data_IF_929244976329
#
_entry.id   IF_929244976329
#
_cell.length_a   1.000
_cell.length_b   1.000
_cell.length_c   1.000
_cell.angle_alpha   90.00
_cell.angle_beta   90.00
_cell.angle_gamma   90.00
#
_symmetry.space_group_name_H-M   'P 1'
#
loop_
_entity.id
_entity.type
_entity.pdbx_description
1 polymer ?
#
# COMPACT_ATOMS: atom_id res chain seq x y z
N UNK A 1 20.43 19.14 4.71
CA UNK A 1 19.03 18.28 4.94
C UNK A 1 18.92 17.53 4.15
N UNK A 2 19.05 15.63 4.47
CA UNK A 2 18.64 14.75 3.72
C UNK A 2 19.67 13.77 3.31
N UNK A 3 20.71 13.78 3.99
CA UNK A 3 22.15 12.94 3.96
C UNK A 3 21.78 11.72 4.86
N UNK A 4 21.39 11.90 5.92
CA UNK A 4 21.02 10.54 6.41
C UNK A 4 18.82 10.33 6.37
N UNK A 5 18.66 9.40 5.53
CA UNK A 5 17.39 8.84 5.98
C UNK A 5 17.18 7.75 6.80
N UNK A 6 16.14 8.04 7.88
CA UNK A 6 16.20 6.98 8.56
C UNK A 6 15.15 5.43 7.62
N UNK A 7 15.77 4.89 7.42
CA UNK A 7 14.90 3.14 7.38
C UNK A 7 13.34 3.37 7.98
N UNK A 8 12.15 3.41 7.01
CA UNK A 8 11.03 2.98 7.93
C UNK A 8 11.25 1.95 8.56
N UNK A 9 10.75 1.71 9.74
CA UNK A 9 10.22 0.17 10.69
C UNK A 9 10.29 -0.96 10.03
N UNK A 10 9.45 -0.99 8.79
CA UNK A 10 9.21 -2.29 8.34
C UNK A 10 9.65 -2.20 6.72
N UNK A 11 10.63 -1.48 6.08
CA UNK A 11 11.58 -1.09 4.64
C UNK A 11 12.23 -2.47 5.11
N UNK A 12 12.47 -3.16 3.68
CA UNK A 12 13.34 -4.33 3.75
C UNK A 12 14.06 -4.11 2.65
N UNK A 13 15.96 -4.35 3.00
CA UNK A 13 16.55 -4.04 1.33
C UNK A 13 16.03 -5.54 0.94
N UNK A 14 16.03 -5.68 -0.60
CA UNK A 14 16.11 -7.28 -1.26
C UNK A 14 17.67 -7.74 -1.72
N UNK A 15 17.81 -9.04 -1.83
CA UNK A 15 19.27 -9.27 -2.39
C UNK A 15 20.19 -8.05 -3.45
N UNK A 16 19.13 -7.42 -4.25
CA UNK A 16 19.46 -6.98 -5.16
C UNK A 16 20.33 -5.17 -4.58
N UNK A 17 20.04 -4.89 -2.81
CA UNK A 17 19.50 -3.75 -2.78
C UNK A 17 18.59 -2.44 -2.83
N UNK A 18 17.74 -3.19 -3.64
CA UNK A 18 16.60 -2.20 -3.15
C UNK A 18 15.73 -2.16 -2.45
N UNK A 19 15.28 -1.25 -2.37
CA UNK A 19 14.08 -0.70 -0.69
C UNK A 19 12.99 -1.65 -1.06
N UNK A 20 12.25 -2.51 -0.57
CA UNK A 20 11.08 -2.65 -0.25
C UNK A 20 10.03 -1.97 0.73
N UNK A 21 9.09 -2.31 0.12
CA UNK A 21 8.00 -1.70 1.34
C UNK A 21 6.51 -2.38 1.31
N UNK A 22 6.18 -3.17 2.77
CA UNK A 22 5.30 -3.93 2.85
C UNK A 22 3.91 -3.40 2.49
N UNK A 23 3.10 -3.49 1.98
CA UNK A 23 1.50 -3.79 1.54
C UNK A 23 0.86 -4.70 2.05
N UNK A 24 -0.24 -4.27 1.93
CA UNK A 24 -1.68 -5.66 1.95
C UNK A 24 -2.05 -5.85 0.43
N UNK A 25 -2.23 -6.70 0.30
CA UNK A 25 -3.05 -7.44 -0.80
C UNK A 25 -4.22 -7.25 -0.62
N UNK A 26 -4.99 -6.55 -1.80
CA UNK A 26 -6.25 -6.56 -2.17
C UNK A 26 -6.97 -7.59 -2.75
N UNK A 27 -8.11 -8.74 -2.45
CA UNK A 27 -8.40 -9.75 -3.85
C UNK A 27 -9.86 -9.15 -3.69
N UNK A 28 -10.11 -9.06 -5.05
CA UNK A 28 -11.60 -9.39 -4.83
C UNK A 28 -12.77 -8.10 -4.24
N UNK A 29 -11.68 -6.88 -4.47
CA UNK A 29 -12.28 -5.77 -3.18
C UNK A 29 -12.49 -5.77 -1.95
N UNK A 30 -11.54 -6.91 -1.20
CA UNK A 30 -11.34 -7.27 -0.34
C UNK A 30 -9.69 -7.27 0.66
N UNK A 31 -9.10 -6.57 1.69
CA UNK A 31 -8.09 -6.06 1.74
C UNK A 31 -7.92 -7.78 2.13
N UNK A 32 -6.94 -8.35 2.26
CA UNK A 32 -6.48 -9.86 2.69
C UNK A 32 -5.16 -9.71 4.02
N UNK A 33 -4.92 -10.58 5.23
CA UNK A 33 -3.96 -10.38 5.73
C UNK A 33 -1.97 -10.91 5.31
N UNK A 34 -2.52 -10.89 3.53
CA UNK A 34 -1.01 -11.24 2.89
C UNK A 34 -0.36 -10.24 2.47
N UNK A 35 0.82 -9.96 3.07
CA UNK A 35 1.91 -9.13 2.96
C UNK A 35 2.92 -9.16 1.83
N UNK A 36 2.76 -8.48 1.21
CA UNK A 36 3.66 -8.27 -0.02
C UNK A 36 4.45 -7.24 -0.30
N UNK A 37 5.68 -7.26 -0.30
CA UNK A 37 6.80 -6.34 -0.36
C UNK A 37 6.97 -5.90 -2.04
N UNK A 38 6.72 -4.53 -2.32
CA UNK A 38 7.04 -4.25 -3.10
C UNK A 38 8.36 -3.11 -3.67
N UNK A 39 9.00 -3.15 -4.74
CA UNK A 39 9.75 -2.03 -4.94
C UNK A 39 9.36 -1.02 -5.60
N UNK A 40 9.85 0.01 -5.32
CA UNK A 40 9.69 1.33 -5.81
C UNK A 40 9.17 1.59 -7.59
N UNK A 41 9.57 0.20 -8.31
CA UNK A 41 9.30 0.06 -9.48
C UNK A 41 7.88 -0.16 -9.95
N UNK A 42 7.44 -1.12 -9.08
CA UNK A 42 6.36 -1.93 -9.33
C UNK A 42 5.47 -1.30 -8.43
N UNK A 43 5.25 0.06 -7.08
CA UNK A 43 4.52 0.58 -6.61
C UNK A 43 4.05 1.45 -7.60
N UNK A 44 4.67 1.85 -8.73
CA UNK A 44 4.17 2.86 -9.71
C UNK A 44 3.32 2.10 -10.57
N UNK A 45 2.89 0.78 -10.96
CA UNK A 45 2.00 0.30 -11.67
C UNK A 45 1.00 -0.34 -11.32
N UNK A 46 0.99 -0.10 -9.81
CA UNK A 46 0.13 -0.51 -8.87
C UNK A 46 -0.75 0.55 -8.27
N UNK A 47 -1.90 0.07 -7.80
CA UNK A 47 -3.29 1.42 -7.32
C UNK A 47 -3.43 0.85 -5.83
N UNK A 48 -2.28 1.80 -5.23
CA UNK A 48 -2.45 1.63 -3.69
C UNK A 48 -3.48 2.54 -2.58
N UNK A 49 -4.34 1.83 -2.25
CA UNK A 49 -4.80 2.94 -0.97
C UNK A 49 -4.08 3.23 -0.04
N UNK A 50 -4.81 4.17 0.51
CA UNK A 50 -3.98 4.82 1.94
C UNK A 50 -4.71 3.96 3.39
N UNK A 51 -3.66 3.91 4.22
CA UNK A 51 -3.54 3.42 5.43
C UNK A 51 -5.08 4.12 5.52
N UNK A 52 -5.67 4.97 5.82
CA UNK A 52 -6.54 5.58 6.53
C UNK A 52 -7.79 5.45 5.76
N UNK A 53 -8.08 4.73 5.25
CA UNK A 53 -9.50 3.71 4.24
C UNK A 53 -10.17 3.28 5.62
N UNK A 54 -11.64 3.23 5.52
CA UNK A 54 -12.38 2.74 6.07
C UNK A 54 -12.48 1.50 6.07
N UNK A 55 -12.29 0.00 6.68
CA UNK A 55 -12.61 -1.08 6.01
C UNK A 55 -13.81 -1.84 7.12
N UNK A 56 -15.05 -2.72 6.39
CA UNK A 56 -16.07 -3.93 7.07
C UNK A 56 -15.57 -4.58 7.87
N UNK A 57 -15.90 -5.35 8.46
CA UNK A 57 -15.32 -6.25 9.83
C UNK A 57 -14.91 -7.77 8.43
N UNK A 58 -15.37 -7.69 7.20
CA UNK A 58 -15.12 -8.55 6.47
C UNK A 58 -13.82 -8.37 5.56
N UNK A 59 -13.19 -7.58 5.74
CA UNK A 59 -12.30 -6.91 5.18
C UNK A 59 -12.13 -6.15 3.57
N UNK A 60 -13.61 -5.92 3.24
CA UNK A 60 -14.28 -5.20 2.56
C UNK A 60 -13.98 -3.30 2.71
N UNK A 61 -13.83 -2.68 1.67
CA UNK A 61 -13.53 -1.25 1.81
C UNK A 61 -15.67 -0.38 2.22
N UNK A 62 -15.23 0.00 3.22
CA UNK A 62 -16.64 0.82 3.55
C UNK A 62 -17.16 1.96 2.47
N UNK A 63 -16.35 2.28 1.99
CA UNK A 63 -16.44 3.45 0.51
C UNK A 63 -16.27 2.95 -0.76
N UNK A 64 -17.67 3.45 -1.57
CA UNK A 64 -17.25 2.81 -2.92
C UNK A 64 -16.00 3.57 -3.45
N UNK A 65 -15.74 4.41 -3.19
CA UNK A 65 -14.62 5.56 -3.64
C UNK A 65 -13.40 5.49 -2.54
N UNK A 66 -11.72 5.84 -2.79
CA UNK A 66 -11.02 5.48 -1.66
C UNK A 66 -9.89 5.89 -2.20
N UNK A 67 -9.18 7.18 -1.26
CA UNK A 67 -8.14 7.54 -1.64
C UNK A 67 -6.98 6.48 -1.75
N UNK A 68 -6.35 6.72 -3.01
CA UNK A 68 -4.93 5.70 -4.06
C UNK A 68 -4.42 6.58 -4.01
N UNK A 69 -2.78 5.56 -4.40
CA UNK A 69 -1.92 6.07 -5.42
C UNK A 69 -1.72 5.79 -6.26
N UNK A 70 -1.84 6.09 -7.50
CA UNK A 70 -1.87 5.62 -9.47
C UNK A 70 -0.44 6.15 -10.06
N UNK A 71 0.62 5.55 -9.69
CA UNK A 71 1.85 6.27 -10.66
C UNK A 71 2.22 7.25 -9.47
N UNK A 72 2.30 7.41 -8.54
CA UNK A 72 2.74 8.36 -7.52
C UNK A 72 2.17 9.09 -7.15
N UNK A 73 0.72 9.37 -7.76
CA UNK A 73 -0.06 10.35 -7.97
C UNK A 73 -1.76 10.17 -7.28
N UNK A 74 -1.60 11.02 -6.05
CA UNK A 74 -2.67 10.56 -4.98
C UNK A 74 -4.27 11.33 -6.30
N UNK A 75 -5.15 10.45 -6.06
CA UNK A 75 -6.22 10.37 -6.77
C UNK A 75 -7.41 9.59 -5.91
N UNK A 76 -8.38 9.76 -6.17
CA UNK A 76 -9.85 8.72 -5.76
C UNK A 76 -10.01 8.02 -6.30
N UNK A 77 -9.92 6.48 -6.21
CA UNK A 77 -10.04 5.82 -7.47
C UNK A 77 -11.59 4.83 -6.72
N UNK A 78 -12.17 3.93 -7.44
CA UNK A 78 -13.02 2.98 -6.97
C UNK A 78 -12.28 1.76 -6.36
N UNK A 79 -12.92 1.23 -5.36
CA UNK A 79 -12.69 0.34 -4.40
C UNK A 79 -12.44 -1.03 -4.69
N UNK A 80 -13.06 -1.69 -6.35
CA UNK A 80 -12.57 -2.26 -7.38
C UNK A 80 -11.49 -2.35 -8.12
N UNK A 81 -11.32 -1.24 -8.47
CA UNK A 81 -9.52 -0.95 -8.84
C UNK A 81 -8.62 -1.34 -8.16
N UNK A 82 -8.81 -0.67 -6.39
CA UNK A 82 -6.87 -1.00 -5.81
C UNK A 82 -6.69 -2.79 -5.54
N UNK A 83 -5.43 -2.63 -5.93
CA UNK A 83 -4.76 -3.21 -5.92
C UNK A 83 -4.02 -3.67 -4.38
N UNK A 84 -3.75 -3.10 -3.50
CA UNK A 84 -2.99 -2.97 -2.26
C UNK A 84 -3.37 -1.69 -1.66
N UNK A 85 -3.07 -2.16 -0.22
CA UNK A 85 -3.42 -1.07 0.79
C UNK A 85 -1.83 -1.05 1.92
N UNK A 86 -1.85 0.04 2.37
CA UNK A 86 -0.49 0.54 3.05
C UNK A 86 -0.66 -0.12 4.40
N UNK A 87 0.51 -0.90 4.46
CA UNK A 87 0.50 -1.83 5.99
C UNK A 87 0.82 -0.93 6.97
N UNK A 88 0.76 1.07 7.10
CA UNK A 88 1.30 1.68 7.65
C UNK A 88 0.21 1.28 8.77
N UNK A 89 -1.35 1.21 8.90
CA UNK A 89 -2.50 1.20 9.75
C UNK A 89 -1.91 -0.13 10.72
N UNK A 90 -1.10 -0.51 10.89
CA UNK A 90 -0.01 -1.63 12.10
C UNK A 90 1.18 -1.15 11.80
N UNK A 91 1.63 0.02 11.80
CA UNK A 91 3.14 0.34 11.18
C UNK A 91 3.20 1.59 12.64
N UNK A 92 2.57 1.78 13.72
CA UNK A 92 3.06 2.18 14.96
C UNK A 92 2.61 1.30 16.15
#
# INVERSE_FOLDING_TARGET
IGLVLNLATYARVNEYGFIETPYLKVENGKVTDKVVYLDAAQEVTEVIADASVKLNADGSFADERVSARNGVLPEQVDASEVTYVDAAHKQI
#
